data_IF_538703244896
#
_entry.id   IF_538703244896
#
_cell.length_a   1.000
_cell.length_b   1.000
_cell.length_c   1.000
_cell.angle_alpha   90.00
_cell.angle_beta   90.00
_cell.angle_gamma   90.00
#
_symmetry.space_group_name_H-M   'P 1'
#
loop_
_entity.id
_entity.type
_entity.pdbx_description
1 polymer ?
#
# COMPACT_ATOMS: atom_id res chain seq x y z
N UNK A 1 -7.77 -31.46 5.59
CA UNK A 1 -7.79 -32.71 4.71
C UNK A 1 -6.62 -31.82 2.78
N UNK A 2 -6.49 -32.86 2.13
CA UNK A 2 -5.99 -32.59 0.69
C UNK A 2 -6.62 -33.23 -0.50
N UNK A 3 -7.29 -33.17 -1.19
CA UNK A 3 -7.26 -34.02 -2.28
C UNK A 3 -6.14 -34.51 -2.80
N UNK A 4 -6.34 -36.21 -3.40
CA UNK A 4 -5.62 -36.60 -3.75
C UNK A 4 -5.84 -37.85 -4.73
N UNK A 5 -5.34 -37.72 -6.04
CA UNK A 5 -6.02 -39.46 -6.92
C UNK A 5 -5.51 -40.65 -6.26
N UNK A 6 -6.76 -41.67 -6.19
CA UNK A 6 -6.60 -42.88 -5.84
C UNK A 6 -6.52 -43.42 -6.86
N UNK A 7 -5.87 -44.81 -6.99
CA UNK A 7 -5.88 -45.20 -8.04
C UNK A 7 -6.82 -46.82 -7.48
N UNK A 8 -7.90 -47.09 -8.41
CA UNK A 8 -9.11 -48.24 -7.81
C UNK A 8 -8.09 -49.53 -8.81
N UNK A 9 -8.34 -50.79 -8.32
CA UNK A 9 -8.20 -51.47 -8.78
C UNK A 9 -8.00 -51.98 -10.17
N UNK A 10 -9.46 -51.12 -10.94
CA UNK A 10 -8.94 -51.37 -12.85
C UNK A 10 -8.32 -50.41 -13.48
N UNK A 11 -7.29 -49.40 -12.24
CA UNK A 11 -6.71 -48.60 -13.01
C UNK A 11 -7.37 -47.44 -13.00
N UNK A 12 -8.42 -46.80 -12.64
CA UNK A 12 -9.27 -45.59 -12.96
C UNK A 12 -8.49 -44.81 -11.68
N UNK A 13 -8.34 -43.38 -11.51
CA UNK A 13 -8.31 -42.64 -10.96
C UNK A 13 -9.90 -42.09 -10.52
N UNK A 14 -9.76 -42.17 -9.19
CA UNK A 14 -10.64 -41.69 -8.47
C UNK A 14 -10.19 -40.62 -7.13
N UNK A 15 -11.24 -39.52 -7.09
CA UNK A 15 -10.78 -38.28 -5.88
C UNK A 15 -10.66 -39.11 -4.49
N UNK A 16 -9.61 -39.14 -4.13
CA UNK A 16 -9.66 -39.31 -2.17
C UNK A 16 -9.78 -38.34 -1.54
N UNK A 17 -9.08 -38.62 -0.36
CA UNK A 17 -8.68 -37.21 0.35
C UNK A 17 -7.69 -37.59 1.83
N UNK A 18 -6.68 -37.34 1.75
CA UNK A 18 -5.62 -37.42 2.89
C UNK A 18 -5.53 -36.19 4.06
N UNK A 19 -5.08 -36.28 5.18
CA UNK A 19 -4.75 -35.71 6.06
C UNK A 19 -3.82 -34.51 5.20
N UNK A 20 -3.46 -32.99 5.33
CA UNK A 20 -3.14 -32.24 5.13
C UNK A 20 -1.50 -32.03 5.45
N UNK A 21 -0.48 -32.15 5.02
CA UNK A 21 0.90 -32.06 5.75
C UNK A 21 0.59 -31.46 6.93
N UNK A 22 1.28 -31.72 8.26
CA UNK A 22 2.12 -30.72 9.43
C UNK A 22 3.00 -30.16 9.10
N UNK A 23 3.07 -28.97 9.13
CA UNK A 23 3.80 -28.00 8.94
C UNK A 23 5.53 -28.23 9.69
N UNK A 24 6.41 -28.34 9.03
CA UNK A 24 7.37 -28.69 9.58
C UNK A 24 8.51 -27.76 9.89
N UNK A 25 7.83 -26.82 10.27
CA UNK A 25 8.09 -25.22 10.55
C UNK A 25 7.93 -24.70 11.91
N UNK A 26 8.91 -24.37 12.71
CA UNK A 26 8.45 -24.00 13.83
C UNK A 26 8.68 -22.23 13.57
N UNK A 27 7.28 -20.90 13.29
CA UNK A 27 7.79 -20.10 13.49
C UNK A 27 8.27 -19.07 14.51
N UNK A 28 8.04 -19.71 15.61
CA UNK A 28 8.44 -18.37 16.68
C UNK A 28 10.13 -19.00 16.90
N UNK A 29 10.78 -20.57 16.34
CA UNK A 29 11.57 -20.40 16.61
C UNK A 29 12.72 -19.81 15.41
N UNK A 30 11.91 -19.58 14.39
CA UNK A 30 12.78 -18.94 13.02
C UNK A 30 12.51 -17.73 13.63
N UNK A 31 12.07 -16.85 14.32
CA UNK A 31 11.99 -15.61 14.47
C UNK A 31 12.91 -15.31 15.41
N UNK A 32 13.13 -16.06 16.50
CA UNK A 32 13.94 -15.90 17.89
C UNK A 32 15.12 -16.57 17.12
N UNK A 33 16.03 -16.96 16.25
CA UNK A 33 16.77 -17.58 15.75
C UNK A 33 17.67 -16.56 14.74
N UNK A 34 16.22 -15.72 14.36
CA UNK A 34 16.84 -14.90 12.53
C UNK A 34 16.68 -13.62 13.56
N UNK A 35 16.67 -12.79 15.06
CA UNK A 35 16.38 -11.93 15.15
C UNK A 35 17.83 -10.97 14.93
N UNK A 36 17.49 -9.64 14.18
CA UNK A 36 18.56 -8.69 13.74
C UNK A 36 19.14 -8.31 14.73
N UNK A 37 20.56 -8.23 15.05
CA UNK A 37 21.38 -7.54 16.16
C UNK A 37 20.88 -6.05 16.09
N UNK A 38 20.85 -4.96 16.93
CA UNK A 38 20.75 -3.66 16.77
C UNK A 38 21.71 -2.62 16.19
N UNK A 39 21.77 -1.95 15.97
CA UNK A 39 22.50 -0.60 15.82
C UNK A 39 22.23 0.29 16.52
N UNK A 40 23.11 0.39 17.78
CA UNK A 40 22.76 0.88 18.91
C UNK A 40 22.21 2.59 18.57
N UNK A 41 21.41 3.04 19.75
CA UNK A 41 20.54 4.41 19.27
C UNK A 41 21.41 5.13 19.58
N UNK A 42 21.89 6.24 18.60
CA UNK A 42 23.02 7.76 18.66
C UNK A 42 22.24 8.57 19.50
N UNK A 43 21.30 9.16 19.58
CA UNK A 43 20.28 10.23 19.65
C UNK A 43 20.63 11.11 17.94
N UNK A 44 19.35 12.16 18.30
CA UNK A 44 19.94 12.97 16.57
C UNK A 44 21.09 13.65 16.42
N UNK A 45 21.64 13.42 15.52
CA UNK A 45 23.43 13.75 14.91
C UNK A 45 22.90 14.74 14.14
N UNK A 46 21.47 15.62 13.40
CA UNK A 46 21.29 15.87 12.91
C UNK A 46 21.86 15.52 11.11
N UNK A 47 21.68 14.18 11.13
CA UNK A 47 22.10 13.64 9.99
C UNK A 47 20.39 13.34 9.06
N UNK A 48 20.36 13.74 7.35
CA UNK A 48 18.72 14.10 7.02
C UNK A 48 19.28 12.86 6.16
N UNK A 49 17.63 12.48 5.36
CA UNK A 49 17.81 10.75 4.77
C UNK A 49 18.13 11.74 3.49
N UNK A 50 18.59 13.28 3.15
CA UNK A 50 19.15 13.92 1.74
C UNK A 50 20.65 13.68 1.82
N UNK A 51 21.06 13.44 3.32
CA UNK A 51 22.67 13.36 3.46
C UNK A 51 23.13 11.72 2.57
N UNK A 52 22.02 11.06 2.95
CA UNK A 52 21.97 9.25 2.50
C UNK A 52 22.22 9.28 1.17
N UNK A 53 21.34 10.09 0.61
CA UNK A 53 20.80 10.48 -1.55
C UNK A 53 22.67 10.80 -1.79
N UNK A 54 23.24 12.56 -0.91
CA UNK A 54 24.13 12.49 -1.17
C UNK A 54 25.62 11.75 -0.61
N UNK A 55 25.48 10.43 -0.31
CA UNK A 55 26.34 9.46 0.02
C UNK A 55 27.50 10.08 1.25
N UNK A 56 26.58 11.04 2.17
CA UNK A 56 27.62 11.65 3.06
C UNK A 56 27.65 10.96 4.60
N UNK A 57 26.68 10.09 4.40
CA UNK A 57 26.12 9.65 5.57
C UNK A 57 25.83 7.88 5.32
N UNK A 58 26.04 7.59 6.11
CA UNK A 58 25.20 5.32 5.48
C UNK A 58 24.48 5.45 6.25
N UNK A 59 23.34 4.45 5.80
CA UNK A 59 22.02 4.37 5.62
C UNK A 59 22.11 3.72 7.15
N UNK A 60 22.69 3.06 7.95
CA UNK A 60 23.43 2.74 8.97
C UNK A 60 23.33 3.48 9.88
N UNK A 61 24.28 4.66 9.82
CA UNK A 61 24.40 5.36 11.00
C UNK A 61 23.36 6.62 10.47
N UNK A 62 22.39 7.19 9.94
CA UNK A 62 21.45 7.72 9.55
C UNK A 62 20.47 7.09 10.34
N UNK A 63 19.87 5.79 10.29
CA UNK A 63 18.85 4.46 11.41
C UNK A 63 19.51 4.92 12.66
N UNK A 64 20.36 4.52 12.72
CA UNK A 64 20.74 4.54 14.39
C UNK A 64 20.06 5.85 15.34
N UNK A 65 20.46 6.83 14.45
CA UNK A 65 19.54 8.32 15.29
C UNK A 65 18.43 8.39 15.53
N UNK A 66 17.22 7.46 14.06
CA UNK A 66 15.76 7.45 14.86
C UNK A 66 15.38 6.44 15.89
N UNK A 67 14.84 6.96 16.36
CA UNK A 67 13.77 6.55 18.03
C UNK A 67 13.44 5.39 17.55
N UNK A 68 13.18 4.33 18.76
CA UNK A 68 12.07 3.22 18.97
C UNK A 68 10.35 3.38 18.36
N UNK A 69 10.22 4.84 18.56
CA UNK A 69 8.84 5.29 18.04
C UNK A 69 8.90 5.68 16.82
N UNK A 70 9.72 6.70 16.23
CA UNK A 70 10.25 6.49 14.91
C UNK A 70 10.26 5.12 14.27
N UNK A 71 10.67 4.21 14.62
CA UNK A 71 10.81 3.09 13.61
C UNK A 71 9.57 2.54 13.98
N UNK A 72 8.45 2.81 15.12
CA UNK A 72 7.38 2.27 14.65
C UNK A 72 6.40 2.04 13.88
N UNK A 73 6.68 4.03 13.65
CA UNK A 73 5.72 4.74 13.02
C UNK A 73 6.02 4.39 11.61
N UNK A 74 7.47 3.99 11.43
CA UNK A 74 7.82 3.73 9.86
C UNK A 74 7.34 2.21 9.22
N UNK A 75 7.03 1.32 10.48
CA UNK A 75 6.21 0.46 9.93
C UNK A 75 4.52 0.18 10.06
N UNK A 76 3.99 1.52 10.30
CA UNK A 76 2.51 1.81 10.29
C UNK A 76 2.71 2.44 8.47
N UNK A 77 1.73 2.02 7.95
CA UNK A 77 0.69 3.17 6.57
C UNK A 77 -0.28 3.54 7.46
N UNK A 78 -0.60 4.56 6.67
CA UNK A 78 -2.03 5.20 6.93
C UNK A 78 -2.52 5.32 5.85
N UNK A 79 -4.13 4.99 5.86
CA UNK A 79 -4.69 4.68 4.95
C UNK A 79 -5.06 5.30 4.19
N UNK A 80 -6.48 4.87 3.25
CA UNK A 80 -6.94 5.45 2.06
C UNK A 80 -7.10 6.75 2.25
N UNK A 81 -6.92 7.69 1.64
CA UNK A 81 -6.93 9.46 1.19
C UNK A 81 -5.92 10.04 2.72
N UNK A 82 -4.77 9.66 2.67
CA UNK A 82 -4.25 10.55 3.45
C UNK A 82 -3.77 11.98 3.36
N UNK A 83 -4.01 12.52 3.91
CA UNK A 83 -3.80 14.30 3.40
C UNK A 83 -2.60 14.58 3.26
N UNK A 84 -1.55 13.98 4.32
CA UNK A 84 0.01 14.24 3.99
C UNK A 84 0.68 13.79 2.34
N UNK A 85 -0.03 12.77 1.28
CA UNK A 85 -0.11 12.39 -0.05
C UNK A 85 -0.79 13.07 -0.97
N UNK A 86 -0.82 12.89 -2.37
CA UNK A 86 -1.31 13.11 -3.46
C UNK A 86 -3.22 12.68 -2.96
N UNK A 87 -4.12 13.21 -3.08
CA UNK A 87 -5.39 13.22 -2.55
C UNK A 87 -5.62 11.50 -3.53
N UNK A 88 -6.74 10.96 -3.31
CA UNK A 88 -7.39 9.43 -3.91
C UNK A 88 -6.21 8.66 -3.59
N UNK A 89 -5.09 8.84 -3.10
CA UNK A 89 -4.57 7.70 -2.99
C UNK A 89 -4.77 6.84 -2.03
N UNK A 90 -4.59 5.43 -2.19
CA UNK A 90 -4.61 3.78 -1.45
C UNK A 90 -4.10 3.97 -0.18
N UNK A 91 -3.00 4.48 -0.22
CA UNK A 91 -2.39 4.62 1.63
C UNK A 91 -0.76 5.65 1.08
N UNK A 92 -0.70 5.92 2.11
CA UNK A 92 1.01 6.92 2.60
C UNK A 92 1.56 5.95 3.73
N UNK A 93 2.82 6.05 3.44
CA UNK A 93 4.02 5.44 4.37
C UNK A 93 5.30 6.17 4.03
N UNK A 94 6.28 5.92 5.27
CA UNK A 94 7.55 6.70 5.58
C UNK A 94 7.28 7.59 6.27
N UNK A 95 7.51 9.02 6.42
CA UNK A 95 7.48 10.45 6.65
C UNK A 95 6.30 10.63 7.22
N UNK A 96 5.50 9.95 7.77
CA UNK A 96 3.69 10.35 8.14
C UNK A 96 3.90 11.38 9.59
N UNK A 97 5.28 11.42 10.25
CA UNK A 97 4.68 12.05 11.57
C UNK A 97 5.90 13.23 11.17
N UNK A 98 6.01 14.75 11.77
CA UNK A 98 6.41 15.73 11.56
C UNK A 98 8.17 15.56 12.36
N UNK A 99 8.07 14.73 12.97
CA UNK A 99 9.50 14.32 13.61
C UNK A 99 10.35 13.42 12.38
N UNK A 100 9.85 12.39 11.69
CA UNK A 100 10.64 11.93 10.44
C UNK A 100 10.40 13.14 9.22
N UNK A 101 9.49 14.01 8.73
CA UNK A 101 9.95 14.80 8.04
C UNK A 101 10.87 15.81 8.48
N UNK A 102 10.91 16.05 9.95
CA UNK A 102 12.34 16.38 10.32
C UNK A 102 13.81 15.62 9.87
N UNK A 103 13.42 14.64 9.90
CA UNK A 103 15.02 13.97 9.52
C UNK A 103 14.57 13.83 7.71
N UNK A 104 14.13 14.00 7.18
CA UNK A 104 14.41 15.03 5.92
C UNK A 104 13.93 13.61 5.04
N UNK A 105 13.06 12.10 5.75
CA UNK A 105 12.18 11.36 5.54
C UNK A 105 10.78 11.56 4.68
N UNK A 106 10.50 12.26 3.31
CA UNK A 106 9.05 12.65 2.85
C UNK A 106 7.87 11.49 3.02
N UNK A 107 6.82 11.61 3.14
CA UNK A 107 5.80 10.74 2.90
C UNK A 107 5.60 10.49 1.18
N UNK A 108 5.36 9.15 0.82
CA UNK A 108 5.27 8.58 -0.10
C UNK A 108 3.85 7.52 -0.10
N UNK A 109 3.69 7.63 -1.80
CA UNK A 109 2.20 7.05 -1.32
C UNK A 109 2.05 5.87 -2.61
N UNK A 110 1.09 5.30 -2.46
CA UNK A 110 0.65 3.85 -3.29
C UNK A 110 -0.70 4.10 -4.12
N UNK A 111 -1.17 4.17 -5.52
CA UNK A 111 -2.75 3.77 -5.55
C UNK A 111 -2.60 2.82 -6.22
N UNK A 112 -3.84 2.86 -5.69
CA UNK A 112 -4.54 0.95 -6.52
C UNK A 112 -4.85 1.35 -8.14
N UNK A 113 -5.06 -0.12 -8.36
CA UNK A 113 -5.54 -0.12 -10.02
C UNK A 113 -4.44 -1.11 -10.75
N UNK A 114 -4.72 -2.28 -10.50
CA UNK A 114 -3.70 -3.10 -12.01
C UNK A 114 -4.11 -3.32 -13.26
N UNK A 115 -5.42 -2.32 -13.29
CA UNK A 115 -5.80 -2.13 -14.79
C UNK A 115 -6.52 -0.31 -14.90
N UNK A 116 -5.22 0.77 -14.55
CA UNK A 116 -4.68 2.01 -14.42
C UNK A 116 -4.81 2.70 -13.19
N UNK A 117 -4.17 3.64 -12.92
CA UNK A 117 -4.34 4.53 -11.41
C UNK A 117 -5.88 5.09 -11.36
N UNK A 118 -6.46 4.51 -9.86
CA UNK A 118 -7.48 4.51 -9.24
C UNK A 118 -6.90 5.87 -7.96
N UNK A 119 -8.17 6.88 -8.10
CA UNK A 119 -7.58 8.25 -7.11
C UNK A 119 -9.49 7.97 -6.36
N UNK A 120 -9.53 7.95 -5.34
CA UNK A 120 -11.19 8.04 -4.87
C UNK A 120 -11.49 9.12 -4.69
N UNK A 121 -10.98 10.07 -5.17
CA UNK A 121 -11.28 11.91 -4.91
C UNK A 121 -12.22 12.27 -6.02
N UNK A 122 -12.15 11.43 -7.73
CA UNK A 122 -12.53 11.73 -8.78
C UNK A 122 -11.78 12.24 -9.46
N UNK A 123 -10.12 12.51 -9.17
CA UNK A 123 -9.07 12.88 -10.16
C UNK A 123 -9.25 11.77 -11.24
N UNK A 124 -9.25 12.12 -12.94
CA UNK A 124 -9.14 11.30 -13.66
C UNK A 124 -8.22 10.72 -14.13
N UNK A 125 -7.92 9.31 -14.33
CA UNK A 125 -6.49 8.77 -15.04
C UNK A 125 -7.14 7.79 -15.88
N UNK A 126 -5.94 7.58 -16.74
CA UNK A 126 -6.40 6.27 -17.90
C UNK A 126 -6.64 4.62 -17.24
N UNK A 127 -7.94 4.56 -17.79
CA UNK A 127 -8.07 2.82 -18.25
C UNK A 127 -7.17 1.95 -18.92
N UNK A 128 -7.05 1.18 -17.84
CA UNK A 128 -6.17 0.31 -19.00
C UNK A 128 -6.64 -1.01 -19.05
N UNK A 129 -5.84 -2.47 -20.29
CA UNK A 129 -6.54 -3.57 -20.23
C UNK A 129 -6.45 -4.26 -18.88
N UNK A 130 -7.34 -5.40 -18.58
CA UNK A 130 -6.81 -5.69 -17.20
C UNK A 130 -5.77 -7.09 -17.37
N UNK A 131 -5.50 -7.55 -16.30
CA UNK A 131 -4.54 -8.52 -16.29
C UNK A 131 -3.98 -9.98 -17.53
N UNK A 132 -5.45 -10.27 -17.65
CA UNK A 132 -6.12 -10.87 -18.24
C UNK A 132 -5.97 -10.87 -19.77
N UNK A 133 -6.23 -9.73 -19.99
CA UNK A 133 -5.95 -9.00 -21.55
C UNK A 133 -4.76 -9.08 -21.99
N UNK A 134 -4.20 -8.43 -21.15
CA UNK A 134 -2.38 -8.27 -21.36
C UNK A 134 -1.72 -9.33 -21.40
N UNK A 135 -2.00 -10.36 -21.08
CA UNK A 135 -1.60 -12.14 -20.60
C UNK A 135 -1.90 -12.72 -22.50
N UNK A 136 -3.08 -12.30 -22.86
CA UNK A 136 -3.62 -12.47 -24.10
C UNK A 136 -2.59 -12.04 -25.18
N UNK A 137 -2.54 -11.03 -25.18
CA UNK A 137 -1.31 -10.40 -25.81
C UNK A 137 -0.41 -11.66 -26.58
N UNK A 138 0.23 -11.74 -25.73
CA UNK A 138 1.76 -12.40 -25.35
C UNK A 138 2.86 -11.52 -26.42
N UNK A 139 2.43 -10.10 -26.29
CA UNK A 139 3.47 -8.92 -26.81
C UNK A 139 4.11 -8.54 -25.65
N UNK A 140 5.51 -8.94 -24.88
CA UNK A 140 5.67 -8.23 -23.94
C UNK A 140 6.20 -6.74 -24.38
N UNK A 141 6.93 -6.23 -25.50
CA UNK A 141 7.07 -4.55 -25.82
C UNK A 141 5.92 -4.14 -25.43
N UNK A 142 4.56 -4.67 -26.28
CA UNK A 142 3.73 -3.88 -26.53
C UNK A 142 3.08 -3.25 -24.99
N UNK A 143 3.21 -4.60 -24.26
CA UNK A 143 3.01 -4.31 -22.17
C UNK A 143 4.42 -3.16 -21.79
N UNK A 144 5.13 -3.43 -22.16
CA UNK A 144 6.32 -2.77 -21.53
C UNK A 144 6.00 -1.11 -21.89
N UNK A 145 5.46 -0.89 -23.39
CA UNK A 145 5.44 0.19 -23.71
C UNK A 145 3.83 1.17 -22.96
N UNK A 146 2.91 0.43 -23.17
CA UNK A 146 1.91 0.87 -21.59
C UNK A 146 2.09 0.87 -20.54
N UNK A 147 3.13 0.56 -20.12
CA UNK A 147 3.02 1.24 -18.42
C UNK A 147 4.49 1.90 -18.41
N UNK A 148 5.38 1.88 -19.67
CA UNK A 148 5.82 3.47 -19.78
C UNK A 148 4.73 4.42 -19.52
N UNK A 149 3.76 4.41 -20.41
CA UNK A 149 2.62 5.42 -20.26
C UNK A 149 2.27 5.29 -18.82
N UNK A 150 2.31 4.47 -18.06
CA UNK A 150 1.12 4.44 -16.88
C UNK A 150 2.09 5.15 -15.93
N UNK A 151 3.64 4.80 -15.79
CA UNK A 151 4.76 5.62 -14.73
C UNK A 151 4.83 6.86 -14.93
N UNK A 152 4.63 7.36 -16.61
CA UNK A 152 4.42 9.44 -16.97
C UNK A 152 3.19 9.48 -15.92
N UNK A 153 1.88 8.79 -16.17
CA UNK A 153 1.01 9.22 -15.09
C UNK A 153 0.85 9.52 -13.89
N UNK A 154 1.51 8.21 -13.20
CA UNK A 154 1.87 7.85 -11.55
C UNK A 154 3.11 9.05 -11.40
N UNK A 155 3.77 9.34 -12.10
CA UNK A 155 5.12 10.70 -12.19
C UNK A 155 4.44 12.29 -11.77
N UNK A 156 3.28 12.28 -12.53
CA UNK A 156 2.82 13.58 -12.73
C UNK A 156 1.58 13.61 -11.77
N UNK A 157 1.36 12.40 -11.28
CA UNK A 157 0.59 12.60 -10.06
C UNK A 157 0.98 12.37 -8.88
N UNK A 158 2.24 12.39 -8.79
CA UNK A 158 3.12 12.50 -7.59
C UNK A 158 2.65 11.35 -6.95
N UNK A 159 2.67 9.70 -7.55
CA UNK A 159 1.97 8.58 -7.19
C UNK A 159 3.61 7.96 -7.17
N UNK A 160 4.06 7.42 -6.22
CA UNK A 160 5.28 6.55 -6.27
C UNK A 160 5.35 5.12 -6.57
N UNK A 161 4.15 4.38 -6.39
CA UNK A 161 3.93 3.35 -6.42
C UNK A 161 2.61 2.54 -6.99
N UNK A 162 2.13 1.90 -7.81
CA UNK A 162 1.25 1.76 -8.14
C UNK A 162 0.83 -0.29 -7.63
N UNK A 163 -0.42 -0.13 -7.31
CA UNK A 163 -0.68 -1.45 -6.23
C UNK A 163 -1.09 -2.55 -7.76
N UNK A 164 0.07 -2.82 -8.00
CA UNK A 164 -0.03 -3.95 -9.29
C UNK A 164 1.46 -3.91 -9.84
N UNK A 165 1.51 -4.77 -10.85
CA UNK A 165 0.28 -6.42 -11.37
C UNK A 165 0.04 -7.20 -9.73
N UNK A 166 -1.54 -7.84 -10.14
CA UNK A 166 -2.08 -8.73 -9.65
C UNK A 166 -1.55 -9.72 -10.62
N UNK A 167 -1.14 -10.44 -10.12
CA UNK A 167 -0.24 -11.98 -10.17
C UNK A 167 -0.14 -13.59 -9.77
N UNK A 168 -0.98 -13.52 -9.26
CA UNK A 168 -1.70 -15.08 -9.05
C UNK A 168 -2.25 -15.75 -9.96
N UNK A 169 -2.04 -17.04 -9.80
CA UNK A 169 -2.31 -17.93 -10.76
C UNK A 169 -3.98 -18.40 -10.96
N UNK A 170 -4.17 -17.86 -11.94
CA UNK A 170 -5.72 -18.68 -12.33
C UNK A 170 -5.94 -20.34 -12.38
N UNK A 171 -6.51 -20.67 -10.90
CA UNK A 171 -6.41 -21.57 -10.59
C UNK A 171 -8.23 -22.28 -10.57
N UNK A 172 -8.75 -21.94 -10.35
CA UNK A 172 -10.00 -21.84 -10.39
C UNK A 172 -10.78 -19.88 -11.21
N UNK A 173 -11.25 -21.02 -12.34
CA UNK A 173 -12.29 -19.79 -13.05
C UNK A 173 -13.71 -19.41 -12.66
N UNK A 174 -13.59 -19.62 -11.61
CA UNK A 174 -14.67 -18.57 -10.82
C UNK A 174 -14.07 -18.52 -9.82
N UNK A 175 -12.85 -17.47 -9.44
CA UNK A 175 -12.45 -17.10 -8.90
C UNK A 175 -12.33 -15.19 -9.07
N UNK A 176 -13.27 -14.34 -7.79
CA UNK A 176 -13.72 -13.27 -8.13
C UNK A 176 -12.60 -12.56 -9.21
N UNK A 177 -11.38 -12.35 -8.77
CA UNK A 177 -10.08 -11.95 -9.07
C UNK A 177 -9.46 -12.09 -10.50
N UNK A 178 -9.95 -13.01 -10.85
CA UNK A 178 -8.99 -13.40 -11.85
C UNK A 178 -9.01 -12.52 -13.39
N UNK A 179 -9.43 -11.20 -13.71
CA UNK A 179 -10.12 -10.64 -14.45
C UNK A 179 -8.71 -9.80 -14.27
N UNK A 180 -7.87 -9.47 -13.47
CA UNK A 180 -6.95 -8.60 -12.81
C UNK A 180 -5.42 -9.51 -12.89
N UNK A 181 -5.69 -10.19 -12.50
CA UNK A 181 -4.83 -11.29 -12.54
C UNK A 181 -4.65 -11.85 -14.10
N UNK A 182 -3.10 -12.27 -14.44
CA UNK A 182 -2.75 -12.61 -15.61
C UNK A 182 -2.92 -13.94 -16.45
N UNK A 183 -2.45 -14.89 -15.81
CA UNK A 183 -2.31 -16.38 -16.70
C UNK A 183 -2.92 -17.72 -15.26
N UNK A 184 -3.06 -18.37 -16.01
CA UNK A 184 -2.83 -19.67 -15.03
C UNK A 184 -1.41 -20.48 -15.12
N UNK A 185 -0.39 -19.76 -16.89
CA UNK A 185 0.82 -20.04 -16.82
C UNK A 185 1.76 -19.00 -15.84
N UNK A 186 2.37 -20.10 -15.17
CA UNK A 186 3.30 -18.86 -14.18
C UNK A 186 4.31 -17.82 -14.67
N UNK A 187 5.04 -18.69 -16.17
CA UNK A 187 5.98 -18.30 -16.59
C UNK A 187 5.73 -16.81 -17.48
N UNK A 188 4.29 -17.11 -18.25
CA UNK A 188 3.58 -15.91 -18.93
C UNK A 188 3.20 -15.07 -17.91
N UNK A 189 2.66 -15.48 -16.56
CA UNK A 189 1.93 -14.34 -15.75
C UNK A 189 3.57 -13.38 -15.24
N UNK A 190 4.30 -14.14 -15.01
CA UNK A 190 5.49 -13.99 -14.79
C UNK A 190 6.62 -12.44 -15.31
N UNK A 191 6.73 -12.66 -16.77
CA UNK A 191 7.15 -12.07 -17.90
C UNK A 191 6.29 -11.04 -18.30
N UNK A 192 5.12 -10.89 -18.45
CA UNK A 192 4.01 -10.11 -18.69
C UNK A 192 3.78 -8.98 -17.46
N UNK A 193 3.91 -9.33 -15.72
CA UNK A 193 4.69 -8.76 -14.79
C UNK A 193 5.65 -7.94 -15.03
N UNK A 194 6.99 -8.42 -15.27
CA UNK A 194 8.45 -8.08 -15.47
C UNK A 194 8.33 -6.68 -16.26
N UNK A 195 7.92 -7.25 -17.61
CA UNK A 195 7.36 -6.15 -18.65
C UNK A 195 7.00 -4.39 -17.78
N UNK A 196 5.61 -4.91 -17.44
CA UNK A 196 4.86 -4.15 -16.59
C UNK A 196 6.02 -3.19 -15.54
N UNK A 197 6.40 -3.65 -14.73
CA UNK A 197 7.72 -3.23 -13.89
C UNK A 197 8.53 -2.65 -14.53
N UNK A 198 9.35 -2.73 -15.75
CA UNK A 198 10.29 -2.34 -16.59
C UNK A 198 9.61 -0.73 -16.99
N UNK A 199 8.51 -0.93 -17.47
CA UNK A 199 7.67 -0.01 -18.07
C UNK A 199 7.58 1.36 -17.08
N UNK A 200 7.23 0.96 -16.28
CA UNK A 200 6.84 1.71 -14.59
C UNK A 200 8.14 2.73 -14.15
N UNK A 201 9.58 1.75 -14.27
CA UNK A 201 10.86 2.02 -13.88
C UNK A 201 10.99 3.35 -14.92
N UNK A 202 11.16 3.46 -16.07
CA UNK A 202 11.44 4.25 -17.51
C UNK A 202 11.10 5.87 -16.37
N UNK A 203 10.08 5.75 -15.40
CA UNK A 203 10.01 7.20 -14.66
C UNK A 203 10.22 6.95 -13.26
N UNK A 204 11.45 6.42 -13.24
CA UNK A 204 11.21 6.28 -11.48
C UNK A 204 10.31 5.63 -10.68
N UNK A 205 9.24 5.21 -11.16
CA UNK A 205 8.00 4.83 -9.92
C UNK A 205 8.22 3.26 -10.68
N UNK A 206 6.99 2.52 -9.44
CA UNK A 206 7.02 1.29 -9.61
C UNK A 206 5.91 0.76 -9.29
N UNK A 207 5.99 -0.88 -10.11
CA UNK A 207 4.46 -1.52 -9.16
C UNK A 207 4.91 -2.28 -8.15
N UNK A 208 3.99 -2.30 -7.71
CA UNK A 208 3.71 -3.35 -6.11
C UNK A 208 3.18 -4.68 -6.88
N UNK A 209 4.09 -5.99 -6.86
CA UNK A 209 3.93 -7.39 -6.91
C UNK A 209 2.64 -7.75 -6.13
N UNK A 210 1.55 -8.10 -6.42
CA UNK A 210 0.53 -8.84 -5.94
C UNK A 210 -0.36 -10.00 -6.18
N UNK A 211 -0.74 -11.02 -5.43
CA UNK A 211 -0.52 -10.91 -3.56
C UNK A 211 0.25 -12.13 -3.21
N UNK A 212 1.64 -12.00 -2.72
CA UNK A 212 2.41 -12.67 -2.48
C UNK A 212 2.63 -13.43 -0.97
N UNK A 213 2.12 -14.89 -1.04
CA UNK A 213 1.76 -15.51 -2.23
C UNK A 213 0.23 -16.02 -2.40
N UNK A 214 -0.29 -17.13 -3.22
CA UNK A 214 -0.99 -17.99 -2.77
C UNK A 214 -2.49 -17.53 -2.97
N UNK A 215 -2.90 -16.45 -3.14
CA UNK A 215 -4.33 -15.82 -2.90
C UNK A 215 -5.26 -15.80 -4.46
N UNK A 216 -5.50 -17.55 -4.75
CA UNK A 216 -5.93 -17.97 -5.81
C UNK A 216 -7.56 -18.05 -5.09
N UNK A 217 -8.26 -17.86 -4.60
CA UNK A 217 -9.54 -17.45 -4.05
C UNK A 217 -10.05 -16.19 -3.03
N UNK A 218 -10.90 -15.86 -3.34
CA UNK A 218 -11.39 -14.74 -2.81
C UNK A 218 -12.38 -15.08 -1.73
N UNK A 219 -13.22 -16.04 -1.62
CA UNK A 219 -14.20 -16.55 -0.49
C UNK A 219 -13.37 -16.97 0.50
N UNK A 220 -13.20 -16.27 1.67
CA UNK A 220 -12.69 -17.01 2.55
C UNK A 220 -11.45 -16.37 2.52
N UNK A 221 -10.61 -15.03 1.93
CA UNK A 221 -9.26 -14.81 1.72
C UNK A 221 -9.13 -14.72 3.36
N UNK A 222 -9.20 -13.91 4.17
CA UNK A 222 -8.32 -13.96 5.07
C UNK A 222 -8.03 -15.78 6.05
N UNK A 223 -8.83 -16.52 6.05
CA UNK A 223 -8.69 -17.51 6.34
C UNK A 223 -8.64 -18.72 5.97
N UNK A 224 -9.25 -19.00 4.53
CA UNK A 224 -8.78 -19.85 3.79
C UNK A 224 -6.83 -20.52 3.57
N UNK A 225 -6.71 -21.45 4.00
CA UNK A 225 -5.57 -21.74 3.90
C UNK A 225 -5.14 -22.86 2.78
N UNK A 226 -3.99 -21.94 2.24
CA UNK A 226 -3.36 -22.49 0.86
C UNK A 226 -2.50 -23.95 1.05
N UNK A 227 -2.53 -24.99 1.48
CA UNK A 227 -2.17 -26.16 1.35
C UNK A 227 -1.60 -26.54 0.09
N UNK A 228 -0.04 -26.37 -0.06
CA UNK A 228 0.66 -26.44 -1.28
C UNK A 228 1.85 -27.03 -1.14
N UNK A 229 2.48 -28.09 -1.19
CA UNK A 229 3.39 -28.86 -1.40
C UNK A 229 4.68 -27.95 -2.02
N UNK A 230 6.23 -27.90 -1.47
CA UNK A 230 7.24 -27.20 -1.98
C UNK A 230 7.50 -27.46 -3.26
N UNK A 231 7.63 -27.83 -3.94
CA UNK A 231 7.62 -28.38 -5.04
C UNK A 231 6.42 -26.93 -6.02
N UNK A 232 5.21 -27.27 -6.03
CA UNK A 232 4.34 -27.11 -6.21
C UNK A 232 4.25 -25.28 -5.96
N UNK A 233 4.43 -24.86 -4.88
CA UNK A 233 4.86 -23.84 -4.28
C UNK A 233 6.44 -23.07 -5.09
N UNK A 234 7.03 -23.40 -5.20
CA UNK A 234 7.97 -23.13 -6.21
C UNK A 234 7.55 -22.90 -7.57
N UNK A 235 7.64 -24.07 -8.04
CA UNK A 235 7.09 -23.95 -9.69
C UNK A 235 6.14 -23.57 -10.10
N UNK A 236 5.08 -23.28 -9.10
CA UNK A 236 4.08 -22.35 -9.59
C UNK A 236 3.47 -21.66 -9.06
N UNK A 237 3.49 -21.66 -7.97
CA UNK A 237 2.84 -20.16 -6.85
C UNK A 237 3.70 -18.97 -6.81
N UNK A 238 5.11 -19.49 -6.89
CA UNK A 238 6.09 -17.99 -6.45
C UNK A 238 7.07 -17.59 -7.73
N UNK A 239 6.91 -19.25 -8.61
CA UNK A 239 7.47 -18.72 -10.29
C UNK A 239 7.05 -17.28 -10.81
N UNK A 240 6.27 -16.98 -10.90
CA UNK A 240 6.18 -15.42 -11.19
C UNK A 240 6.24 -14.57 -10.80
N UNK A 241 6.39 -14.43 -9.26
CA UNK A 241 6.88 -13.62 -8.68
C UNK A 241 8.65 -13.26 -8.90
N UNK A 242 9.12 -14.44 -8.68
CA UNK A 242 10.61 -14.49 -9.00
C UNK A 242 11.37 -13.90 -9.73
N UNK A 243 10.27 -14.65 -11.00
CA UNK A 243 10.49 -13.59 -12.58
C UNK A 243 10.41 -12.67 -12.47
N UNK A 244 9.51 -11.31 -12.00
CA UNK A 244 9.12 -10.25 -11.45
C UNK A 244 10.13 -9.64 -10.75
N UNK A 245 10.44 -10.26 -9.59
CA UNK A 245 11.34 -10.19 -8.61
C UNK A 245 13.14 -9.74 -10.08
N UNK A 246 13.56 -10.66 -10.18
CA UNK A 246 14.90 -11.38 -10.89
C UNK A 246 15.10 -11.06 -11.82
N UNK A 247 14.03 -10.14 -13.02
CA UNK A 247 14.06 -10.10 -14.36
C UNK A 247 13.33 -8.57 -15.08
N UNK A 248 12.36 -8.16 -13.68
CA UNK A 248 12.03 -7.41 -13.83
C UNK A 248 12.27 -6.07 -12.72
N UNK A 249 12.90 -6.33 -11.88
CA UNK A 249 13.48 -5.71 -11.11
C UNK A 249 12.64 -4.86 -9.57
N UNK A 250 11.56 -6.32 -9.98
CA UNK A 250 10.48 -5.41 -8.41
C UNK A 250 10.60 -4.91 -7.48
N UNK A 251 10.77 -3.56 -7.35
CA UNK A 251 10.99 -2.74 -5.50
C UNK A 251 9.94 -3.25 -4.43
N UNK A 252 8.81 -2.99 -5.06
CA UNK A 252 7.61 -3.33 -3.89
C UNK A 252 6.78 -4.52 -4.03
N UNK A 253 6.35 -5.32 -3.01
CA UNK A 253 5.71 -6.36 -2.98
C UNK A 253 4.47 -6.37 -1.68
N UNK A 254 3.28 -6.36 -2.02
CA UNK A 254 2.61 -6.86 -1.00
C UNK A 254 2.04 -8.21 -0.90
N UNK A 255 2.03 -8.83 0.52
CA UNK A 255 2.12 -9.85 0.92
C UNK A 255 0.39 -10.40 1.31
N UNK A 256 -0.07 -11.59 0.96
CA UNK A 256 -1.21 -12.07 0.39
C UNK A 256 -1.88 -11.89 2.42
N UNK A 257 -3.30 -12.17 2.47
CA UNK A 257 -4.11 -12.31 3.89
C UNK A 257 -4.21 -12.85 4.35
N UNK A 258 -4.05 -14.55 3.37
CA UNK A 258 -4.08 -15.71 3.60
C UNK A 258 -2.97 -16.69 4.67
N UNK A 259 -3.66 -17.29 4.94
CA UNK A 259 -2.08 -18.29 5.14
C UNK A 259 -1.63 -19.22 4.01
N UNK A 260 -0.38 -19.88 4.49
CA UNK A 260 0.20 -20.98 3.23
C UNK A 260 1.06 -21.95 4.01
N UNK A 261 0.67 -22.82 4.06
CA UNK A 261 0.40 -24.08 5.27
C UNK A 261 0.43 -23.91 6.42
N UNK A 262 -0.29 -23.07 6.62
CA UNK A 262 -0.89 -22.50 8.42
C UNK A 262 -0.11 -21.67 8.67
N UNK A 263 0.74 -20.66 8.00
CA UNK A 263 1.24 -19.66 8.81
C UNK A 263 0.98 -18.46 7.87
N UNK A 264 -0.27 -17.03 8.63
CA UNK A 264 -0.15 -16.32 7.73
C UNK A 264 0.89 -15.59 6.96
N UNK A 265 1.06 -15.27 5.63
CA UNK A 265 1.89 -14.82 4.63
C UNK A 265 2.49 -13.50 5.20
N UNK A 266 2.02 -12.38 5.65
CA UNK A 266 2.43 -11.53 6.09
C UNK A 266 3.62 -11.47 7.57
N UNK A 267 3.28 -12.78 8.38
CA UNK A 267 4.09 -12.95 9.16
C UNK A 267 4.85 -14.21 8.68
N UNK A 268 4.86 -14.64 7.97
CA UNK A 268 5.83 -16.06 7.29
C UNK A 268 7.65 -15.29 6.82
N UNK A 269 7.97 -15.85 7.75
CA UNK A 269 9.68 -15.63 7.92
C UNK A 269 10.16 -16.41 6.36
N UNK A 270 10.01 -17.61 6.40
CA UNK A 270 10.48 -18.28 5.40
C UNK A 270 10.13 -18.01 3.57
N UNK A 271 8.83 -17.22 3.91
CA UNK A 271 8.49 -16.55 2.64
C UNK A 271 8.96 -15.23 2.38
N UNK A 272 9.14 -14.24 3.24
CA UNK A 272 9.21 -13.26 3.16
C UNK A 272 10.70 -12.68 3.32
N UNK A 273 11.56 -13.95 3.94
CA UNK A 273 13.23 -13.58 4.29
C UNK A 273 13.66 -14.37 3.43
N UNK A 274 13.07 -16.06 4.19
CA UNK A 274 14.29 -16.98 2.95
C UNK A 274 14.41 -16.87 1.64
N UNK A 275 13.38 -17.11 1.14
CA UNK A 275 13.20 -17.18 -0.23
C UNK A 275 13.48 -15.80 -0.63
N UNK A 276 12.42 -15.07 -0.38
CA UNK A 276 12.30 -13.86 -1.18
C UNK A 276 13.51 -12.91 -1.03
N UNK A 277 13.93 -12.61 0.16
CA UNK A 277 15.57 -11.83 0.18
C UNK A 277 16.82 -12.67 0.08
N UNK A 278 16.90 -14.11 0.89
CA UNK A 278 17.44 -15.34 0.83
C UNK A 278 18.11 -15.78 -0.53
N UNK A 279 17.23 -16.42 -1.12
CA UNK A 279 17.30 -16.65 -2.23
C UNK A 279 17.23 -16.38 -3.60
N UNK A 280 16.40 -15.25 -3.24
CA UNK A 280 16.24 -13.88 -4.82
C UNK A 280 16.78 -12.89 -4.94
N UNK A 281 17.27 -12.69 -3.38
CA UNK A 281 18.52 -11.16 -3.64
C UNK A 281 17.37 -9.68 -3.49
N UNK A 282 16.42 -9.96 -3.48
CA UNK A 282 14.95 -9.10 -3.26
C UNK A 282 15.90 -7.72 -2.20
N UNK A 283 16.09 -6.45 -2.73
CA UNK A 283 16.84 -5.83 -2.20
C UNK A 283 15.22 -4.31 -1.65
N UNK A 284 14.20 -4.52 -2.23
CA UNK A 284 12.88 -3.64 -1.76
C UNK A 284 12.41 -3.60 -0.69
N UNK A 285 10.91 -3.34 -0.65
CA UNK A 285 10.02 -3.81 0.89
C UNK A 285 8.78 -4.22 0.28
N UNK A 286 8.22 -5.02 1.56
CA UNK A 286 7.24 -5.64 1.44
C UNK A 286 6.21 -4.98 2.36
N UNK A 287 5.21 -4.76 1.61
CA UNK A 287 3.68 -4.38 2.45
C UNK A 287 3.06 -5.43 2.21
N UNK A 288 2.32 -4.92 3.65
CA UNK A 288 0.92 -6.06 3.73
C UNK A 288 -0.32 -5.55 2.77
N UNK A 289 -0.94 -6.73 2.80
CA UNK A 289 -2.52 -6.10 2.21
C UNK A 289 -3.01 -5.78 3.45
N UNK A 290 -4.48 -4.60 2.54
CA UNK A 290 -5.21 -3.76 3.78
C UNK A 290 -5.83 -4.85 5.16
N UNK A 291 -5.31 -4.01 6.31
CA UNK A 291 -5.98 -4.42 7.47
C UNK A 291 -5.67 -6.39 7.77
N UNK A 292 -4.51 -6.83 7.05
CA UNK A 292 -3.97 -8.00 6.86
C UNK A 292 -4.02 -8.82 8.25
N UNK A 293 -4.13 -9.74 8.87
CA UNK A 293 -4.08 -11.04 9.95
C UNK A 293 -2.74 -11.26 9.71
N UNK A 294 -1.99 -11.62 10.83
CA UNK A 294 -0.92 -12.71 11.61
C UNK A 294 -1.35 -13.15 13.09
N UNK A 295 -1.06 -14.18 13.06
CA UNK A 295 -1.55 -15.10 14.46
C UNK A 295 0.54 -15.53 14.95
N UNK A 296 0.29 -15.07 17.00
CA UNK A 296 1.51 -16.34 17.01
C UNK A 296 1.06 -17.49 17.28
N UNK A 297 2.15 -17.82 17.52
CA UNK A 297 2.30 -19.80 17.19
C UNK A 297 1.26 -20.16 18.46
N UNK A 298 0.07 -20.31 18.29
CA UNK A 298 -0.87 -21.67 18.86
C UNK A 298 -2.50 -20.54 19.21
N UNK A 299 -1.57 -19.49 18.70
CA UNK A 299 -3.13 -18.37 18.73
C UNK A 299 -4.07 -18.51 17.60
N UNK A 300 -5.12 -17.90 17.30
CA UNK A 300 -5.67 -17.80 16.77
C UNK A 300 -5.17 -16.29 15.73
N UNK A 301 -5.67 -15.46 14.59
CA UNK A 301 -4.68 -14.68 14.38
C UNK A 301 -5.54 -13.23 14.43
N UNK A 302 -5.16 -12.71 14.33
CA UNK A 302 -5.74 -10.95 14.39
C UNK A 302 -5.18 -9.42 13.54
N UNK A 303 -5.73 -8.98 13.60
CA UNK A 303 -5.64 -7.49 13.03
C UNK A 303 -4.64 -6.19 14.03
N UNK A 304 -4.15 -6.74 14.97
CA UNK A 304 -3.34 -6.75 15.74
C UNK A 304 -2.50 -7.28 16.21
N UNK A 305 -1.89 -8.68 15.87
CA UNK A 305 -0.62 -9.34 16.11
C UNK A 305 0.38 -8.85 14.74
N UNK A 306 1.02 -8.03 15.08
CA UNK A 306 1.78 -7.28 14.02
C UNK A 306 3.37 -7.90 14.40
N UNK A 307 3.80 -8.02 15.29
CA UNK A 307 5.31 -8.67 15.83
C UNK A 307 5.72 -9.57 14.95
N UNK A 308 4.83 -10.75 14.65
CA UNK A 308 5.47 -11.60 13.72
C UNK A 308 5.47 -10.82 12.34
N UNK A 309 5.01 -9.81 11.89
CA UNK A 309 5.23 -8.93 10.78
C UNK A 309 6.74 -8.81 10.43
N UNK A 310 7.07 -7.54 11.59
CA UNK A 310 8.14 -7.49 11.57
C UNK A 310 8.88 -8.47 11.42
N UNK A 311 9.09 -9.54 12.48
CA UNK A 311 9.90 -10.28 12.64
C UNK A 311 10.13 -11.14 11.24
N UNK A 312 9.36 -11.40 10.44
CA UNK A 312 9.13 -11.86 9.16
C UNK A 312 10.14 -10.83 7.92
N UNK A 313 9.64 -9.83 8.20
CA UNK A 313 10.60 -8.94 6.96
C UNK A 313 9.43 -8.04 5.67
N UNK A 314 7.84 -7.84 6.12
CA UNK A 314 7.03 -7.60 6.61
C UNK A 314 7.21 -6.02 6.82
N UNK A 315 8.07 -5.61 5.45
CA UNK A 315 8.70 -3.81 6.24
C UNK A 315 7.64 -2.94 6.52
N UNK A 316 6.01 -2.61 5.95
CA UNK A 316 5.16 -1.81 6.59
C UNK A 316 3.71 -2.50 6.50
N UNK A 317 2.75 -2.33 7.52
CA UNK A 317 1.49 -2.43 8.08
C UNK A 317 0.88 -1.59 7.25
N UNK A 318 -0.10 -2.15 6.00
CA UNK A 318 -1.37 -1.34 5.49
C UNK A 318 -2.67 -1.56 6.14
N UNK A 319 -3.36 -0.85 6.58
CA UNK A 319 -3.45 0.70 6.94
C UNK A 319 -3.67 1.17 8.21
N UNK A 320 -3.25 1.95 8.95
CA UNK A 320 -3.47 2.57 10.40
C UNK A 320 -4.19 3.43 10.42
N UNK A 321 -5.45 4.08 11.53
CA UNK A 321 -5.80 5.69 11.16
C UNK A 321 -4.48 6.78 11.55
N UNK A 322 -3.78 6.30 12.19
CA UNK A 322 -2.47 7.17 13.04
C UNK A 322 -1.90 6.36 13.30
N UNK A 323 -0.14 6.55 13.00
CA UNK A 323 1.26 6.25 13.11
C UNK A 323 1.43 6.12 14.20
N UNK A 324 0.88 7.40 14.81
CA UNK A 324 1.63 7.44 16.15
C UNK A 324 0.79 6.62 17.91
N UNK A 325 -0.37 5.91 17.26
CA UNK A 325 -1.48 5.28 18.32
C UNK A 325 -0.09 4.20 19.03
N UNK A 326 0.12 4.18 19.21
CA UNK A 326 1.32 3.24 20.27
C UNK A 326 0.67 2.16 20.74
N UNK A 327 -0.75 1.65 20.95
CA UNK A 327 -1.77 0.89 21.89
C UNK A 327 -2.53 0.08 20.51
N UNK A 328 -2.45 0.97 19.01
CA UNK A 328 -3.30 0.10 18.03
C UNK A 328 -2.49 -1.24 18.06
N UNK A 329 -1.41 -2.17 18.50
CA UNK A 329 -0.96 -3.21 18.02
C UNK A 329 -0.34 -3.47 19.13
N UNK A 330 0.67 -4.80 18.76
CA UNK A 330 1.62 -5.57 19.85
C UNK A 330 2.84 -5.17 20.14
N UNK A 331 3.26 -4.42 18.82
CA UNK A 331 4.72 -4.34 18.52
C UNK A 331 5.53 -3.41 19.21
N UNK A 332 4.99 -2.63 20.04
CA UNK A 332 5.65 -1.58 21.43
C UNK A 332 5.85 -2.71 22.46
N UNK A 333 4.79 -3.40 22.65
CA UNK A 333 4.85 -4.71 23.42
C UNK A 333 5.59 -5.64 23.30
N UNK A 334 5.86 -6.11 22.44
CA UNK A 334 6.74 -7.13 21.95
C UNK A 334 7.96 -6.77 21.80
N UNK A 335 8.34 -5.29 21.45
CA UNK A 335 10.12 -4.42 21.44
C UNK A 335 9.96 -4.66 23.00
N UNK A 336 9.22 -4.41 23.90
CA UNK A 336 9.40 -3.86 25.25
C UNK A 336 10.30 -5.79 25.68
N UNK A 337 9.35 -6.96 25.42
CA UNK A 337 9.18 -8.09 25.98
C UNK A 337 10.27 -8.83 25.47
N UNK A 338 11.04 -7.88 24.09
CA UNK A 338 12.40 -8.65 23.52
C UNK A 338 11.95 -9.73 22.60
N UNK A 339 10.55 -9.76 22.39
CA UNK A 339 9.87 -10.41 21.23
C UNK A 339 10.58 -10.23 19.89
N UNK A 340 10.51 -9.21 19.81
CA UNK A 340 11.32 -8.58 18.38
C UNK A 340 12.36 -7.84 19.08
N UNK A 341 13.30 -7.15 17.99
CA UNK A 341 14.45 -6.46 18.36
C UNK A 341 14.45 -5.29 17.98
N UNK A 342 15.09 -4.08 18.78
CA UNK A 342 15.59 -2.98 17.59
C UNK A 342 16.03 -2.76 15.90
N UNK A 343 16.49 -3.96 16.07
CA UNK A 343 17.50 -4.43 14.72
C UNK A 343 16.18 -4.71 13.15
N UNK A 344 14.99 -5.38 14.15
CA UNK A 344 14.08 -5.88 12.99
C UNK A 344 13.70 -4.53 12.84
N UNK A 345 13.21 -3.70 13.69
CA UNK A 345 12.37 -2.65 12.98
C UNK A 345 13.17 -1.84 12.35
N UNK A 346 15.03 -1.11 12.87
CA UNK A 346 15.73 -1.20 11.77
C UNK A 346 16.28 -1.53 10.00
N UNK A 347 15.95 -2.84 10.16
CA UNK A 347 15.78 -3.34 8.62
C UNK A 347 14.76 -3.36 8.04
N UNK A 348 13.54 -3.35 8.58
CA UNK A 348 12.29 -2.58 7.85
C UNK A 348 12.52 -1.41 7.57
N UNK A 349 12.29 -0.30 8.12
CA UNK A 349 12.28 1.06 8.01
C UNK A 349 13.89 1.57 7.09
N UNK A 350 14.98 0.50 7.11
CA UNK A 350 16.36 1.05 6.11
C UNK A 350 15.57 0.02 4.83
N UNK A 351 14.37 -0.78 4.18
CA UNK A 351 14.17 -1.25 3.22
C UNK A 351 13.09 -0.06 3.05
N UNK A 352 12.20 0.72 3.52
CA UNK A 352 11.37 1.84 3.35
C UNK A 352 12.25 2.77 2.75
N UNK A 353 13.03 3.00 3.46
CA UNK A 353 13.89 4.50 3.07
C UNK A 353 14.49 4.21 1.79
N UNK A 354 15.19 3.06 1.71
CA UNK A 354 15.57 2.52 -0.31
C UNK A 354 14.89 3.07 -0.92
N UNK A 355 13.56 2.12 -0.79
CA UNK A 355 12.80 2.31 -1.68
C UNK A 355 12.58 3.66 -1.82
N UNK A 356 12.48 4.67 -0.69
CA UNK A 356 12.09 6.27 -1.12
C UNK A 356 13.46 7.11 -1.78
N UNK A 357 14.21 6.52 -1.63
CA UNK A 357 15.56 6.66 -1.99
C UNK A 357 15.41 6.93 -4.02
N UNK A 358 14.83 5.65 -4.22
CA UNK A 358 14.93 5.45 -5.42
C UNK A 358 13.29 5.46 -6.12
N UNK A 359 13.00 6.42 -5.55
CA UNK A 359 11.88 7.26 -5.83
C UNK A 359 12.10 8.57 -5.97
N UNK A 360 10.77 8.99 -6.90
CA UNK A 360 10.93 10.77 -7.38
C UNK A 360 10.55 11.62 -6.11
N UNK A 361 9.89 10.83 -5.37
CA UNK A 361 9.40 11.15 -3.71
C UNK A 361 10.39 12.10 -3.15
N UNK A 362 11.30 11.38 -3.03
CA UNK A 362 12.39 12.27 -2.04
C UNK A 362 13.52 13.02 -3.03
N UNK A 363 13.20 13.69 -4.23
CA UNK A 363 13.51 14.76 -5.48
C UNK A 363 12.18 15.46 -5.06
N UNK A 364 11.31 15.29 -5.28
CA UNK A 364 10.00 16.34 -5.03
C UNK A 364 10.33 17.00 -3.40
N UNK A 365 10.60 16.34 -2.52
CA UNK A 365 11.20 16.58 -1.03
C UNK A 365 11.93 17.51 -0.93
N UNK A 366 13.05 17.55 -1.57
CA UNK A 366 13.98 18.24 -1.41
C UNK A 366 14.00 19.29 -2.46
N UNK A 367 13.16 19.77 -3.36
CA UNK A 367 13.27 20.27 -4.00
C UNK A 367 14.36 20.75 -5.36
N UNK A 368 14.58 19.04 -6.08
CA UNK A 368 15.59 18.73 -6.87
C UNK A 368 14.60 18.24 -7.95
N UNK A 369 13.16 18.25 -8.12
CA UNK A 369 12.65 17.79 -9.76
C UNK A 369 13.31 19.26 -10.26
N UNK A 370 12.60 19.28 -11.55
CA UNK A 370 13.02 19.85 -13.09
C UNK A 370 11.35 20.92 -12.61
N UNK A 371 11.84 22.04 -12.89
CA UNK A 371 10.96 23.56 -13.40
C UNK A 371 9.64 23.18 -14.43
N UNK A 372 10.36 22.10 -15.84
CA UNK A 372 9.21 21.46 -16.59
C UNK A 372 8.35 20.59 -15.22
N UNK A 373 8.55 19.52 -14.70
CA UNK A 373 8.32 19.00 -13.85
C UNK A 373 7.28 19.33 -13.05
N UNK A 374 7.29 20.01 -12.20
CA UNK A 374 7.25 21.18 -11.11
C UNK A 374 5.44 21.71 -11.78
N UNK A 375 5.77 22.28 -13.22
CA UNK A 375 4.55 22.82 -13.94
C UNK A 375 3.58 21.86 -13.93
N UNK A 376 4.28 20.71 -15.06
CA UNK A 376 3.52 19.52 -15.53
C UNK A 376 2.78 18.83 -14.06
N UNK A 377 2.66 19.15 -12.86
CA UNK A 377 2.58 18.47 -11.50
C UNK A 377 1.18 19.74 -10.91
N UNK A 378 1.40 20.67 -11.30
CA UNK A 378 0.78 21.75 -11.13
C UNK A 378 -0.63 22.09 -11.74
N UNK A 379 -0.57 21.88 -13.10
CA UNK A 379 -1.56 21.83 -14.37
C UNK A 379 -2.77 20.69 -14.21
N UNK A 380 -2.63 20.17 -13.15
CA UNK A 380 -4.15 18.79 -12.90
C UNK A 380 -5.09 19.44 -12.31
N UNK A 381 -4.92 20.54 -12.15
CA UNK A 381 -6.44 21.12 -11.21
C UNK A 381 -6.95 21.90 -12.01
N UNK A 382 -7.76 21.41 -13.23
CA UNK A 382 -8.66 22.37 -13.93
C UNK A 382 -10.06 21.38 -14.20
N UNK A 383 -10.55 21.79 -12.99
CA UNK A 383 -12.31 21.84 -12.47
C UNK A 383 -12.56 23.22 -13.04
N UNK A 384 -13.46 23.61 -14.24
CA UNK A 384 -13.77 24.62 -15.09
C UNK A 384 -14.98 25.36 -13.98
N UNK A 385 -15.11 25.27 -12.72
CA UNK A 385 -15.70 26.48 -12.21
C UNK A 385 -16.03 27.18 -12.51
N UNK A 386 -17.01 28.19 -12.79
CA UNK A 386 -16.67 30.17 -13.00
C UNK A 386 -17.55 30.34 -11.93
N UNK A 387 -16.48 31.23 -11.71
CA UNK A 387 -16.70 31.28 -10.01
C UNK A 387 -17.80 33.02 -9.64
N UNK A 388 -18.60 33.01 -10.88
CA UNK A 388 -19.08 34.04 -10.79
C UNK A 388 -20.57 33.31 -10.45
N UNK A 389 -21.00 32.13 -10.90
CA UNK A 389 -22.27 31.59 -10.32
C UNK A 389 -22.47 31.48 -9.16
N UNK A 390 -21.48 30.98 -8.55
CA UNK A 390 -21.28 30.44 -6.93
C UNK A 390 -22.52 31.39 -5.87
N UNK A 391 -22.78 30.78 -4.88
CA UNK A 391 -23.32 31.39 -3.87
C UNK A 391 -22.14 31.69 -3.16
N UNK A 392 -22.47 33.11 -2.51
CA UNK A 392 -21.52 33.56 -1.18
C UNK A 392 -21.91 33.25 -0.45
N UNK A 393 -20.80 32.75 0.76
CA UNK A 393 -21.32 32.71 2.38
C UNK A 393 -20.17 33.84 2.78
N UNK A 394 -20.70 34.52 4.00
CA UNK A 394 -20.18 35.09 4.72
C UNK A 394 -19.36 34.51 6.02
N UNK A 395 -18.34 35.03 6.71
CA UNK A 395 -17.96 34.28 7.82
C UNK A 395 -18.82 34.77 9.15
N UNK A 396 -19.39 34.54 10.01
CA UNK A 396 -19.90 34.93 11.14
C UNK A 396 -18.87 35.84 11.89
N UNK A 397 -19.10 37.19 12.15
CA UNK A 397 -18.38 38.61 12.27
C UNK A 397 -17.98 38.19 14.12
N UNK A 398 -18.42 37.38 14.88
CA UNK A 398 -17.90 37.48 16.36
C UNK A 398 -17.22 35.66 16.44
N UNK A 399 -17.32 34.70 15.45
CA UNK A 399 -16.68 33.92 15.88
C UNK A 399 -15.92 33.21 14.75
N UNK A 400 -15.82 33.61 13.65
CA UNK A 400 -15.33 33.68 12.21
C UNK A 400 -15.61 32.37 11.51
N UNK A 401 -16.18 31.74 11.85
CA UNK A 401 -16.96 30.28 11.53
C UNK A 401 -17.81 30.56 10.14
N UNK A 402 -18.08 30.18 8.91
CA UNK A 402 -19.16 29.75 7.67
C UNK A 402 -19.29 28.16 8.10
N UNK A 403 -20.58 28.47 8.16
CA UNK A 403 -22.01 27.41 8.43
C UNK A 403 -22.32 27.23 6.55
N UNK A 404 -22.25 26.31 6.03
CA UNK A 404 -22.64 25.98 4.83
C UNK A 404 -24.09 24.49 5.41
N UNK A 405 -24.83 24.96 4.74
CA UNK A 405 -25.87 23.38 4.38
C UNK A 405 -25.70 22.92 3.22
N UNK A 406 -25.54 21.89 3.18
CA UNK A 406 -25.30 21.25 2.15
C UNK A 406 -26.53 20.08 1.95
N UNK A 407 -27.57 20.58 2.82
CA UNK A 407 -29.12 19.48 2.50
C UNK A 407 -29.52 19.77 0.87
N UNK A 408 -29.43 20.87 0.28
CA UNK A 408 -29.84 21.06 -0.80
C UNK A 408 -28.93 20.78 -1.84
N UNK A 409 -27.82 20.52 -2.12
CA UNK A 409 -26.82 19.64 -2.96
C UNK A 409 -27.81 18.40 -3.45
N UNK A 410 -27.94 18.60 -4.44
CA UNK A 410 -29.17 17.61 -4.97
C UNK A 410 -27.36 16.42 -5.67
N UNK A 411 -27.15 14.80 -4.63
CA UNK A 411 -26.40 14.32 -5.44
C UNK A 411 -27.11 13.00 -6.20
N UNK A 412 -27.27 13.01 -7.62
CA UNK A 412 -27.62 12.01 -7.83
C UNK A 412 -26.81 10.82 -8.32
N UNK A 413 -27.12 9.63 -7.96
CA UNK A 413 -26.78 8.87 -7.59
C UNK A 413 -26.09 7.95 -8.37
N UNK A 414 -24.48 7.96 -8.21
CA UNK A 414 -23.83 7.34 -9.26
C UNK A 414 -23.16 8.26 -9.96
N UNK A 415 -22.86 9.50 -10.01
CA UNK A 415 -22.46 10.56 -10.53
C UNK A 415 -21.54 11.34 -9.63
N UNK A 416 -20.23 11.75 -9.76
CA UNK A 416 -19.04 12.60 -9.41
C UNK A 416 -20.01 14.03 -9.49
N UNK A 417 -20.86 14.56 -8.23
CA UNK A 417 -21.09 15.88 -8.51
C UNK A 417 -20.64 16.87 -7.73
N UNK A 418 -19.74 18.41 -8.37
CA UNK A 418 -19.22 18.89 -7.84
C UNK A 418 -19.92 20.24 -7.30
N UNK A 419 -20.23 20.37 -6.43
CA UNK A 419 -20.82 21.87 -5.45
C UNK A 419 -19.79 22.87 -4.93
N UNK A 420 -20.33 23.84 -5.61
CA UNK A 420 -19.25 24.90 -5.29
C UNK A 420 -19.71 25.90 -4.30
N UNK A 421 -19.29 26.74 -3.96
CA UNK A 421 -19.50 28.01 -3.49
C UNK A 421 -18.11 28.70 -2.92
N UNK A 422 -18.58 30.18 -2.88
CA UNK A 422 -17.82 31.35 -2.65
C UNK A 422 -17.84 31.37 -1.08
N UNK A 423 -16.54 31.47 -0.50
CA UNK A 423 -16.52 32.23 0.91
C UNK A 423 -15.56 33.22 1.04
N UNK A 424 -16.46 34.63 1.57
CA UNK A 424 -15.95 36.07 2.12
C UNK A 424 -15.39 35.59 3.43
N UNK A 425 -14.10 35.51 3.44
CA UNK A 425 -13.23 35.60 4.65
C UNK A 425 -12.54 36.63 4.90
N UNK A 426 -12.66 37.03 6.41
CA UNK A 426 -12.17 38.66 6.66
C UNK A 426 -10.50 38.37 6.78
N UNK A 427 -9.80 37.35 7.29
CA UNK A 427 -8.98 37.21 8.20
C UNK A 427 -8.00 36.29 7.32
N UNK A 428 -6.34 36.70 7.11
CA UNK A 428 -5.78 35.36 7.00
C UNK A 428 -5.41 34.51 8.12
N UNK A 429 -5.53 33.30 7.81
CA UNK A 429 -5.49 32.42 8.67
C UNK A 429 -5.38 30.89 8.33
N UNK A 430 -5.10 29.88 8.96
CA UNK A 430 -5.29 28.79 8.73
C UNK A 430 -6.77 28.17 9.31
N UNK A 431 -7.42 27.48 8.52
CA UNK A 431 -9.02 27.26 8.68
C UNK A 431 -8.98 25.68 8.27
N UNK A 432 -9.84 25.23 9.36
CA UNK A 432 -10.59 23.73 9.74
C UNK A 432 -11.71 23.57 8.82
N UNK A 433 -12.00 23.04 7.71
CA UNK A 433 -13.36 22.57 7.54
C UNK A 433 -13.82 20.95 8.70
N UNK A 434 -14.85 21.37 9.04
CA UNK A 434 -15.93 20.80 9.48
C UNK A 434 -17.17 19.88 8.87
N UNK A 435 -17.25 18.77 8.90
CA UNK A 435 -18.22 18.24 7.75
C UNK A 435 -19.22 17.04 8.65
N UNK A 436 -20.78 17.20 9.31
CA UNK A 436 -21.61 16.28 9.15
C UNK A 436 -21.97 15.93 7.87
N UNK A 437 -21.62 14.31 8.33
CA UNK A 437 -21.84 13.34 6.80
C UNK A 437 -22.75 12.30 7.27
N UNK A 438 -23.99 11.30 6.74
CA UNK A 438 -23.89 10.45 6.52
C UNK A 438 -24.24 9.72 5.65
N UNK A 439 -24.19 8.13 5.66
CA UNK A 439 -24.52 7.31 4.24
C UNK A 439 -25.11 6.10 4.58
N UNK A 440 -26.47 5.66 4.15
CA UNK A 440 -27.07 4.54 4.32
C UNK A 440 -26.62 2.98 3.30
N UNK A 441 -25.20 3.14 3.93
CA UNK A 441 -24.32 2.39 3.42
C UNK A 441 -23.57 1.14 4.64
N UNK A 442 -23.47 0.20 4.68
CA UNK A 442 -22.51 -0.39 5.26
C UNK A 442 -21.23 -0.76 5.52
N UNK A 443 -20.73 -1.43 6.51
CA UNK A 443 -19.30 -0.66 6.99
C UNK A 443 -17.93 -0.94 5.94
N UNK A 444 -18.64 -1.34 5.16
CA UNK A 444 -17.40 -1.53 3.95
C UNK A 444 -17.14 -0.97 2.85
N UNK A 445 -18.41 -0.16 2.65
CA UNK A 445 -18.37 0.93 1.59
C UNK A 445 -17.61 2.40 1.81
N UNK A 446 -16.80 2.57 0.93
CA UNK A 446 -15.80 4.00 1.09
C UNK A 446 -16.43 4.89 0.26
N UNK A 447 -16.57 6.17 1.23
CA UNK A 447 -17.75 7.51 0.55
C UNK A 447 -16.20 8.18 0.33
N UNK A 448 -16.19 9.25 -0.57
CA UNK A 448 -14.95 10.00 -0.23
C UNK A 448 -15.70 11.76 -0.77
N UNK A 449 -15.19 12.68 -0.25
CA UNK A 449 -15.81 13.93 -0.21
C UNK A 449 -14.19 14.93 -0.60
N UNK A 450 -13.82 15.15 -2.04
CA UNK A 450 -12.76 16.14 -2.31
C UNK A 450 -13.24 17.32 -2.17
N UNK A 451 -12.26 18.14 -1.07
CA UNK A 451 -12.35 19.72 -0.54
C UNK A 451 -11.59 20.56 -1.91
N UNK A 452 -12.17 21.27 -2.91
CA UNK A 452 -11.16 21.97 -3.48
C UNK A 452 -11.34 23.97 -2.80
N UNK A 453 -10.21 24.17 -2.85
CA UNK A 453 -10.16 26.15 -2.73
C UNK A 453 -9.16 26.36 -4.13
N UNK A 454 -10.43 27.31 -4.67
CA UNK A 454 -9.52 28.24 -5.65
C UNK A 454 -8.90 27.30 -7.15
N UNK A 455 -9.52 25.86 -7.17
CA UNK A 455 -9.49 24.56 -7.59
C UNK A 455 -8.28 23.80 -7.61
N UNK A 456 -7.68 24.36 -6.29
CA UNK A 456 -6.32 22.89 -5.67
C UNK A 456 -7.28 22.55 -4.88
N UNK A 457 -7.09 21.31 -5.00
CA UNK A 457 -7.52 19.88 -4.15
C UNK A 457 -7.12 20.49 -2.30
N UNK A 458 -7.36 20.51 -1.59
CA UNK A 458 -7.01 20.95 -0.02
C UNK A 458 -6.99 19.83 0.74
N UNK A 459 -7.84 19.04 0.67
CA UNK A 459 -7.89 17.52 1.53
C UNK A 459 -9.21 16.74 0.42
N UNK A 460 -9.21 15.20 1.19
CA UNK A 460 -10.13 14.49 0.69
C UNK A 460 -10.69 13.20 2.52
N UNK A 461 -12.03 14.10 2.82
CA UNK A 461 -12.54 12.97 3.77
C UNK A 461 -13.07 11.75 3.12
N UNK A 462 -12.14 10.77 3.43
CA UNK A 462 -13.05 9.43 3.46
C UNK A 462 -13.63 8.94 4.51
N UNK A 463 -15.02 8.69 4.28
CA UNK A 463 -15.50 7.29 5.09
C UNK A 463 -15.84 6.36 4.72
N UNK A 464 -16.37 5.40 6.06
CA UNK A 464 -17.19 4.45 6.12
C UNK A 464 -18.49 3.98 5.71
N UNK A 465 -19.32 3.23 4.97
CA UNK A 465 -20.98 3.41 4.90
C UNK A 465 -20.94 3.73 6.58
N UNK A 466 -22.29 4.47 7.15
CA UNK A 466 -22.41 4.95 8.26
C UNK A 466 -23.66 4.39 9.04
N UNK A 467 -24.39 3.03 8.07
CA UNK A 467 -25.55 2.52 8.65
C UNK A 467 -26.54 3.79 8.70
N UNK A 468 -26.82 5.05 8.04
CA UNK A 468 -27.79 5.90 8.32
C UNK A 468 -27.63 6.75 9.37
N UNK A 469 -25.79 6.85 10.01
CA UNK A 469 -25.74 7.55 11.09
C UNK A 469 -24.88 8.52 11.04
N UNK A 470 -25.39 9.60 11.73
CA UNK A 470 -24.57 11.17 11.27
C UNK A 470 -22.93 10.83 11.30
N UNK A 471 -22.09 10.76 11.13
CA UNK A 471 -20.52 11.50 11.69
C UNK A 471 -19.92 12.53 11.50
N UNK A 472 -19.35 13.17 12.27
CA UNK A 472 -18.49 14.22 12.15
C UNK A 472 -17.31 14.45 11.55
N UNK A 473 -16.52 14.59 10.72
CA UNK A 473 -15.36 14.42 10.94
C UNK A 473 -14.46 16.32 10.55
N UNK A 474 -13.23 16.27 10.86
CA UNK A 474 -12.75 17.65 10.70
C UNK A 474 -11.42 17.42 9.48
N UNK A 475 -10.83 18.60 9.31
CA UNK A 475 -10.00 18.65 8.92
C UNK A 475 -9.34 19.98 8.52
N UNK A 476 -7.69 20.07 8.60
CA UNK A 476 -7.15 21.40 8.79
C UNK A 476 -7.04 21.57 7.06
N UNK A 477 -7.43 22.85 6.83
CA UNK A 477 -7.32 22.96 5.21
C UNK A 477 -5.76 23.81 5.02
N UNK A 478 -5.19 24.13 5.89
CA UNK A 478 -3.99 24.86 5.67
C UNK A 478 -3.64 25.93 4.89
N UNK A 479 -3.05 26.98 5.25
CA UNK A 479 -3.34 28.32 4.24
C UNK A 479 -1.71 28.86 4.57
#
# INVERSE_FOLDING_TARGET
>A
ERMKAVAGEDGTLKPGYEAAPLRTVDPAKRMKENRMEPIPYTGDKGYKLGDVLDKKVTMEEFVAQLSDDDLICMFRGEGMCSPKVTPGTAAAFGGLTPELQEFGIPASCCTDGPSGLRFDCGTKAFSMPNGTLLGCTFDLPLVEDLYEMAGREMRQNRVDALLGPGMNIHRNPLNGRNFEYISEDPYLTGWISAVQILGMEKSDVTGTIKHFCGNNQESKRHTVNAVVSERALREIYLKGYEIAVKEGGARSIMSTYGPVNGIWTAGNYDLLTTILRGEWNYDGFVMTDWWAMSNREGYEATRTTHAPMVSAGNDVFMVCNDCTDMSQDDVKEALEKGEITRGDLQRNAMNVLHFILGTPCILRFLDRISEEEKEAQEQQGDNDFVAADLVTYEADPETGDVVIDASAWENKKGTSEVCGVSILADKMGTYDIEMEMKADLEDLAQLSVTVYIDNIVKTVISIRGTKGEWIKETRDLGF
#
